data_IF_828249087919
#
_entry.id   IF_828249087919
#
_cell.length_a   1.000
_cell.length_b   1.000
_cell.length_c   1.000
_cell.angle_alpha   90.00
_cell.angle_beta   90.00
_cell.angle_gamma   90.00
#
_symmetry.space_group_name_H-M   'P 1'
#
loop_
_entity.id
_entity.type
_entity.pdbx_description
1 polymer ?
#
# COMPACT_ATOMS: atom_id res chain seq x y z
N UNK A 1 -0.66 3.61 -24.43
CA UNK A 1 0.05 1.74 -23.28
C UNK A 1 0.09 1.18 -25.02
N UNK A 2 0.97 0.49 -24.75
CA UNK A 2 1.39 -0.75 -25.75
C UNK A 2 0.46 -1.15 -26.18
N UNK A 3 0.27 -1.17 -27.62
CA UNK A 3 -1.15 -1.78 -28.68
C UNK A 3 -0.90 -3.13 -28.70
N UNK A 4 -0.01 -3.84 -27.93
CA UNK A 4 -0.59 -5.55 -26.94
C UNK A 4 -1.33 -5.24 -26.22
N UNK A 5 -2.22 -4.39 -24.98
CA UNK A 5 -2.74 -4.27 -23.80
C UNK A 5 -4.59 -4.29 -24.59
N UNK A 6 -5.22 -5.22 -24.53
CA UNK A 6 -6.88 -5.59 -25.08
C UNK A 6 -7.36 -4.08 -24.06
N UNK A 7 -8.33 -3.78 -24.76
CA UNK A 7 -9.24 -2.56 -24.23
C UNK A 7 -9.87 -3.19 -23.07
N UNK A 8 -10.08 -4.12 -22.91
CA UNK A 8 -10.80 -5.04 -21.93
C UNK A 8 -10.13 -4.74 -20.45
N UNK A 9 -8.80 -5.24 -20.75
CA UNK A 9 -7.56 -5.31 -19.72
C UNK A 9 -6.94 -3.83 -19.09
N UNK A 10 -7.36 -3.23 -20.05
CA UNK A 10 -7.02 -1.33 -19.96
C UNK A 10 -8.36 -1.03 -19.10
N UNK A 11 -9.65 -1.79 -19.37
CA UNK A 11 -10.55 -1.06 -18.26
C UNK A 11 -10.46 -1.42 -17.12
N UNK A 12 -10.18 -2.78 -16.93
CA UNK A 12 -10.08 -3.75 -16.05
C UNK A 12 -8.87 -2.56 -14.99
N UNK A 13 -8.05 -2.59 -15.37
CA UNK A 13 -6.92 -2.18 -14.71
C UNK A 13 -7.32 -0.24 -14.32
N UNK A 14 -8.47 0.25 -15.58
CA UNK A 14 -8.65 1.79 -14.60
C UNK A 14 -9.82 1.38 -13.94
N UNK A 15 -11.08 0.33 -13.70
CA UNK A 15 -11.54 0.04 -12.79
C UNK A 15 -10.61 -0.34 -11.16
N UNK A 16 -9.94 -0.95 -11.19
CA UNK A 16 -8.24 -1.32 -9.72
C UNK A 16 -7.99 0.11 -9.75
N UNK A 17 -7.45 0.78 -10.59
CA UNK A 17 -6.81 1.57 -10.28
C UNK A 17 -7.62 2.88 -9.46
N UNK A 18 -8.41 3.03 -10.11
CA UNK A 18 -10.10 4.17 -9.72
C UNK A 18 -10.16 3.75 -8.30
N UNK A 19 -10.62 2.40 -7.47
CA UNK A 19 -11.09 2.31 -6.69
C UNK A 19 -9.34 2.19 -5.28
N UNK A 20 -8.40 1.75 -6.00
CA UNK A 20 -7.20 1.84 -4.70
C UNK A 20 -7.49 3.44 -4.51
N UNK A 21 -7.80 4.59 -5.62
CA UNK A 21 -7.42 5.95 -5.23
C UNK A 21 -8.32 6.29 -3.91
N UNK A 22 -9.97 5.72 -4.21
CA UNK A 22 -10.79 6.12 -3.69
C UNK A 22 -10.46 5.39 -2.01
N UNK A 23 -10.52 4.01 -2.13
CA UNK A 23 -10.12 3.60 -1.12
C UNK A 23 -8.89 4.58 -0.37
N UNK A 24 -7.41 4.28 -0.70
CA UNK A 24 -6.77 5.38 -0.28
C UNK A 24 -6.92 6.63 0.87
N UNK A 25 -7.35 7.48 -0.31
CA UNK A 25 -8.28 8.51 -0.36
C UNK A 25 -9.19 8.56 1.38
N UNK A 26 -9.89 7.64 1.17
CA UNK A 26 -10.84 7.34 2.38
C UNK A 26 -9.99 6.88 3.77
N UNK A 27 -9.19 5.82 3.22
CA UNK A 27 -8.38 6.14 5.07
C UNK A 27 -7.36 6.64 5.40
N UNK A 28 -7.25 7.35 4.59
CA UNK A 28 -6.32 8.42 4.99
C UNK A 28 -6.39 9.66 5.83
N UNK A 29 -8.35 9.92 6.02
CA UNK A 29 -8.78 11.26 6.16
C UNK A 29 -9.07 10.30 8.05
N UNK A 30 -9.03 8.98 8.04
CA UNK A 30 -9.15 8.34 9.69
C UNK A 30 -7.96 8.07 10.46
N UNK A 31 -7.01 7.59 9.31
CA UNK A 31 -6.00 7.45 10.14
C UNK A 31 -5.16 8.18 10.62
N UNK A 32 -4.34 8.54 11.74
CA UNK A 32 -3.57 9.56 12.96
C UNK A 32 -2.50 9.43 12.68
N UNK A 33 -1.69 8.32 12.41
CA UNK A 33 -0.05 8.16 12.21
C UNK A 33 0.02 8.87 11.03
N UNK A 34 0.87 9.75 11.04
CA UNK A 34 1.37 10.78 10.18
C UNK A 34 2.43 10.31 9.07
N UNK A 35 3.30 9.31 9.53
CA UNK A 35 3.46 8.42 8.42
C UNK A 35 2.59 7.41 7.09
N UNK A 36 1.87 6.87 8.62
CA UNK A 36 0.89 6.37 7.43
C UNK A 36 -0.27 7.53 6.55
N UNK A 37 -0.34 8.24 6.84
CA UNK A 37 -1.14 9.22 6.29
C UNK A 37 -0.35 9.77 4.79
N UNK A 38 1.08 9.55 5.08
CA UNK A 38 1.98 10.62 4.13
C UNK A 38 2.25 8.79 2.93
N UNK A 39 1.77 7.70 3.93
CA UNK A 39 1.84 6.35 2.80
C UNK A 39 0.82 6.06 1.99
N UNK A 40 -0.59 6.41 2.81
CA UNK A 40 -1.83 6.50 1.71
C UNK A 40 -2.03 7.12 0.70
N UNK A 41 -1.42 8.33 0.64
CA UNK A 41 -1.30 9.54 -0.16
C UNK A 41 -0.19 9.62 -0.87
N UNK A 42 0.41 8.65 -1.10
CA UNK A 42 1.32 8.06 -1.99
C UNK A 42 0.40 7.09 -3.14
N UNK A 43 0.02 5.94 -1.84
CA UNK A 43 -1.18 4.93 -3.05
C UNK A 43 -2.05 5.41 -3.77
N UNK A 44 -2.92 6.60 -3.15
CA UNK A 44 -3.94 6.93 -4.50
C UNK A 44 -3.11 8.06 -5.22
N UNK A 45 -2.09 8.64 -5.01
CA UNK A 45 -1.25 9.19 -6.03
C UNK A 45 -0.81 8.00 -7.47
N UNK A 46 -0.34 6.75 -6.67
CA UNK A 46 0.44 5.97 -7.45
C UNK A 46 -1.08 5.48 -8.30
N UNK A 47 -2.24 5.75 -7.99
CA UNK A 47 -4.15 4.63 -8.18
C UNK A 47 -4.10 5.92 -9.53
N UNK A 48 -4.06 7.35 -9.32
CA UNK A 48 -3.79 8.31 -10.06
C UNK A 48 -2.82 8.25 -11.37
N UNK A 49 -1.58 7.60 -11.30
CA UNK A 49 -0.77 7.44 -12.22
C UNK A 49 -1.06 6.48 -12.77
N UNK A 50 -1.69 5.25 -12.28
CA UNK A 50 -2.09 4.02 -13.08
C UNK A 50 -3.31 4.20 -13.98
N UNK A 51 -4.30 4.90 -13.58
CA UNK A 51 -4.94 5.37 -14.58
C UNK A 51 -4.75 5.99 -15.44
N UNK A 52 -3.94 7.18 -15.50
CA UNK A 52 -3.43 7.58 -16.99
C UNK A 52 -3.14 6.83 -17.56
N UNK A 53 -2.03 5.81 -17.13
CA UNK A 53 -1.15 4.59 -18.13
C UNK A 53 -2.48 4.00 -18.72
N UNK A 54 -3.72 3.72 -18.04
CA UNK A 54 -4.47 2.58 -18.67
C UNK A 54 -5.78 3.49 -20.02
N UNK A 55 -5.79 5.03 -19.37
CA UNK A 55 -6.30 6.01 -20.26
C UNK A 55 -5.67 5.73 -21.69
N UNK A 56 -4.17 5.91 -22.20
CA UNK A 56 -3.20 5.66 -22.89
C UNK A 56 -2.00 6.65 -22.85
N UNK A 57 -2.07 7.72 -21.95
CA UNK A 57 -0.96 8.61 -21.69
C UNK A 57 0.23 8.38 -20.87
N UNK A 58 0.96 8.02 -21.24
CA UNK A 58 2.50 7.45 -20.57
C UNK A 58 3.38 8.59 -20.27
N UNK A 59 3.22 9.77 -21.15
CA UNK A 59 4.46 11.34 -21.12
C UNK A 59 3.09 11.82 -19.94
N UNK A 60 2.11 11.94 -19.68
CA UNK A 60 1.57 12.27 -18.60
C UNK A 60 1.72 11.43 -16.97
N UNK A 61 1.83 10.59 -17.33
CA UNK A 61 1.81 9.64 -16.06
C UNK A 61 3.34 9.61 -15.85
N UNK A 62 4.01 9.85 -16.66
CA UNK A 62 5.86 10.05 -15.74
C UNK A 62 6.00 11.10 -15.73
N UNK A 63 5.33 12.14 -16.55
CA UNK A 63 5.35 13.49 -15.97
C UNK A 63 4.88 13.62 -14.32
N UNK A 64 3.81 13.03 -14.06
CA UNK A 64 3.48 12.92 -12.49
C UNK A 64 4.19 12.44 -11.68
N UNK A 65 4.67 11.38 -12.06
CA UNK A 65 5.43 10.45 -11.47
C UNK A 65 6.87 10.82 -10.27
N UNK A 66 7.75 12.12 -11.90
CA UNK A 66 9.08 13.01 -11.41
C UNK A 66 8.06 13.96 -10.26
N UNK A 67 7.31 14.60 -10.32
CA UNK A 67 6.69 15.60 -9.52
C UNK A 67 6.59 15.24 -8.35
N UNK A 68 5.99 14.37 -8.11
CA UNK A 68 5.42 13.09 -6.94
C UNK A 68 6.47 13.13 -6.07
N UNK A 69 7.96 11.88 -6.74
CA UNK A 69 8.96 12.25 -6.43
C UNK A 69 9.33 12.92 -5.25
N UNK A 70 9.13 13.89 -5.88
CA UNK A 70 10.10 15.66 -5.33
C UNK A 70 9.43 16.02 -4.08
N UNK A 71 8.07 16.09 -4.25
CA UNK A 71 7.34 16.90 -3.16
C UNK A 71 7.16 15.55 -1.77
N UNK A 72 7.12 14.11 -2.29
CA UNK A 72 6.63 13.31 -1.37
C UNK A 72 8.36 12.79 -0.76
N UNK A 73 9.46 12.94 -1.46
CA UNK A 73 10.82 13.15 -0.73
C UNK A 73 10.94 14.02 0.49
N UNK A 74 10.44 15.53 0.02
CA UNK A 74 10.10 16.59 0.91
C UNK A 74 9.58 16.71 2.31
N UNK A 75 7.88 16.40 1.96
CA UNK A 75 6.86 15.65 2.58
C UNK A 75 7.87 14.46 3.97
N UNK A 76 8.42 13.54 3.39
CA UNK A 76 9.21 12.41 4.32
C UNK A 76 9.96 13.07 5.25
N UNK A 77 10.39 13.78 4.77
CA UNK A 77 12.16 14.51 5.49
C UNK A 77 11.44 15.36 6.18
N UNK A 78 10.46 15.86 6.30
CA UNK A 78 9.83 17.24 6.86
C UNK A 78 9.24 16.32 7.85
N UNK A 79 8.34 15.15 7.38
CA UNK A 79 7.80 14.42 8.65
C UNK A 79 8.65 13.55 9.81
N UNK A 80 9.81 13.55 9.17
CA UNK A 80 11.10 12.49 10.10
C UNK A 80 11.40 13.71 11.09
N UNK A 81 11.82 14.74 10.67
CA UNK A 81 12.25 16.20 11.51
C UNK A 81 11.35 16.32 12.62
N UNK A 82 9.97 16.03 12.48
CA UNK A 82 8.65 16.75 13.13
C UNK A 82 9.14 15.43 13.92
N UNK A 83 8.89 14.39 14.01
CA UNK A 83 8.96 13.06 14.72
C UNK A 83 10.29 12.56 15.77
N UNK A 84 11.36 12.89 15.15
CA UNK A 84 12.43 13.06 15.66
C UNK A 84 12.60 14.04 16.99
N UNK A 85 11.95 15.35 16.56
CA UNK A 85 11.48 16.69 17.59
C UNK A 85 10.30 16.48 18.60
N UNK A 86 9.53 15.22 18.28
CA UNK A 86 8.75 15.10 19.44
C UNK A 86 9.13 13.50 19.95
N UNK A 87 10.09 13.33 20.36
CA UNK A 87 10.57 11.75 21.11
C UNK A 87 9.86 10.54 20.25
N UNK A 88 10.08 10.19 18.93
CA UNK A 88 9.89 9.61 17.88
C UNK A 88 8.15 9.71 17.82
N UNK A 89 7.08 10.10 18.39
CA UNK A 89 5.81 10.44 18.87
C UNK A 89 5.34 10.70 17.33
N UNK A 90 4.65 9.60 16.27
CA UNK A 90 3.90 10.00 15.08
C UNK A 90 2.78 10.17 14.84
N UNK A 91 1.70 9.93 16.12
CA UNK A 91 0.04 10.20 15.78
C UNK A 91 0.10 11.88 16.29
N UNK A 92 -0.42 12.22 15.01
CA UNK A 92 -1.11 14.14 14.78
C UNK A 92 -1.66 14.63 16.26
N UNK A 93 -2.76 13.32 16.63
CA UNK A 93 -3.23 14.24 17.81
C UNK A 93 -2.56 14.84 18.76
N UNK A 94 -1.51 14.43 18.96
CA UNK A 94 -0.56 14.59 20.11
C UNK A 94 0.47 15.82 19.68
N UNK A 95 0.49 16.25 18.44
CA UNK A 95 1.08 17.17 17.59
C UNK A 95 0.01 18.58 17.78
N UNK A 96 0.64 19.80 17.80
CA UNK A 96 -0.06 20.84 17.33
C UNK A 96 0.91 21.98 17.70
N UNK A 97 0.50 23.03 17.40
CA UNK A 97 1.29 24.47 17.54
C UNK A 97 2.95 24.67 16.73
N UNK A 98 3.68 23.22 15.37
CA UNK A 98 4.59 23.28 15.42
C UNK A 98 4.81 24.58 14.95
N UNK A 99 4.27 25.43 13.90
CA UNK A 99 4.83 27.21 13.34
C UNK A 99 5.72 27.34 14.12
N UNK A 100 5.33 27.30 15.48
CA UNK A 100 6.13 28.39 16.90
C UNK A 100 7.37 28.24 16.92
N UNK A 101 7.84 26.58 16.82
CA UNK A 101 8.72 25.72 17.55
C UNK A 101 9.67 25.18 15.95
N UNK A 102 8.89 25.25 15.13
CA UNK A 102 9.74 24.59 13.85
C UNK A 102 9.34 25.43 12.50
N UNK A 103 9.36 27.01 12.52
CA UNK A 103 8.73 28.19 11.60
C UNK A 103 9.54 27.01 9.93
N UNK A 104 10.51 27.04 9.64
CA UNK A 104 11.25 26.52 8.89
C UNK A 104 10.68 25.36 8.13
N UNK A 105 10.91 24.55 9.27
CA UNK A 105 9.67 22.84 8.51
C UNK A 105 8.64 22.80 8.32
N UNK A 106 8.44 23.41 9.00
CA UNK A 106 6.60 24.02 9.21
C UNK A 106 6.24 24.59 7.71
N UNK A 107 7.08 25.47 7.35
CA UNK A 107 6.91 25.93 5.99
C UNK A 107 7.11 25.28 4.49
N UNK A 108 8.10 24.42 5.21
CA UNK A 108 8.21 23.17 3.75
C UNK A 108 7.45 22.33 3.65
N UNK A 109 7.04 21.54 4.62
CA UNK A 109 6.12 20.95 4.65
C UNK A 109 4.53 20.98 4.51
N UNK A 110 4.10 22.58 4.69
CA UNK A 110 2.50 23.26 3.98
C UNK A 110 3.08 23.43 2.51
N UNK A 111 3.69 24.33 2.12
CA UNK A 111 3.89 23.98 0.53
C UNK A 111 3.83 22.63 -0.29
N UNK A 112 4.47 21.65 0.18
CA UNK A 112 4.55 20.78 0.13
C UNK A 112 2.80 19.58 -0.03
N UNK A 113 2.41 20.16 0.90
CA UNK A 113 0.76 19.41 1.01
C UNK A 113 0.07 20.42 0.42
N UNK A 114 0.03 21.61 0.17
CA UNK A 114 -0.32 22.25 -0.98
C UNK A 114 -0.14 22.10 -2.24
N UNK A 115 0.97 21.52 -2.94
CA UNK A 115 1.33 20.85 -3.87
C UNK A 115 0.82 19.70 -3.95
N UNK A 116 0.29 18.44 -3.22
CA UNK A 116 -0.17 17.38 -3.28
C UNK A 116 -1.67 18.00 -3.43
N UNK A 117 -2.27 19.02 -3.03
CA UNK A 117 -3.48 19.14 -3.29
C UNK A 117 -3.56 19.23 -4.61
N UNK A 118 -2.98 20.04 -5.29
CA UNK A 118 -3.23 20.36 -6.45
C UNK A 118 -3.18 22.33 -6.50
N UNK A 119 -2.57 22.93 -5.71
CA UNK A 119 -3.16 24.49 -5.68
C UNK A 119 -2.18 25.34 -6.54
N UNK A 120 -3.01 26.20 -7.39
CA UNK A 120 -2.20 26.28 -8.58
C UNK A 120 -0.92 27.30 -8.81
N UNK A 121 0.08 27.28 -9.41
CA UNK A 121 1.09 27.66 -9.57
C UNK A 121 2.29 26.61 -8.93
N UNK A 122 1.71 25.53 -7.97
CA UNK A 122 2.68 24.70 -7.20
C UNK A 122 2.91 23.41 -8.78
N UNK A 123 3.98 22.85 -8.04
CA UNK A 123 4.15 21.62 -9.48
C UNK A 123 3.52 20.49 -9.60
N UNK A 124 2.38 20.46 -8.61
CA UNK A 124 1.14 19.65 -8.26
C UNK A 124 0.23 19.42 -9.30
N UNK A 125 -0.09 20.96 -9.55
CA UNK A 125 -1.00 21.58 -10.33
C UNK A 125 -0.80 21.22 -11.94
N UNK A 126 -0.06 21.25 -12.18
CA UNK A 126 1.08 21.56 -13.39
C UNK A 126 0.74 20.02 -13.75
N UNK A 127 0.71 18.91 -12.99
CA UNK A 127 0.56 17.56 -13.73
C UNK A 127 -0.50 17.11 -12.96
N UNK A 128 -1.48 17.03 -12.17
CA UNK A 128 -2.52 16.42 -11.35
C UNK A 128 -3.66 17.62 -11.64
N UNK A 129 -3.78 18.21 -12.53
CA UNK A 129 -4.84 19.03 -12.89
C UNK A 129 -5.02 19.08 -14.52
N UNK A 130 -4.19 18.80 -15.05
CA UNK A 130 -3.75 18.54 -16.47
C UNK A 130 -4.12 17.23 -16.77
N UNK A 131 -4.00 16.45 -15.96
CA UNK A 131 -4.36 14.78 -16.19
C UNK A 131 -6.01 14.74 -15.55
N UNK A 132 -6.46 15.78 -15.12
CA UNK A 132 -8.06 15.67 -14.43
C UNK A 132 -8.87 16.13 -15.60
N UNK A 133 -8.23 17.09 -15.96
CA UNK A 133 -8.68 18.03 -17.87
C UNK A 133 -8.55 16.58 -18.71
N UNK A 134 -7.89 16.06 -18.68
CA UNK A 134 -7.11 15.19 -20.22
C UNK A 134 -8.10 14.03 -19.53
N UNK A 135 -8.80 13.26 -18.63
CA UNK A 135 -10.06 12.52 -18.57
C UNK A 135 -11.34 12.88 -18.77
N UNK A 136 -11.38 14.13 -18.53
CA UNK A 136 -12.67 14.84 -18.66
C UNK A 136 -12.50 15.16 -20.14
N UNK A 137 -11.79 15.22 -21.04
CA UNK A 137 -11.80 15.07 -22.67
C UNK A 137 -12.18 13.83 -23.03
N UNK A 138 -11.80 12.57 -22.47
CA UNK A 138 -11.95 11.46 -22.54
C UNK A 138 -13.54 10.62 -22.49
N UNK A 139 -13.61 9.67 -23.15
CA UNK A 139 -14.96 9.19 -23.30
C UNK A 139 -15.11 7.95 -22.06
N UNK A 140 -14.88 8.46 -20.87
CA UNK A 140 -15.07 7.59 -19.82
C UNK A 140 -16.21 7.06 -18.72
N UNK A 141 -16.38 6.19 -18.34
CA UNK A 141 -17.65 5.73 -17.82
C UNK A 141 -18.27 6.68 -16.81
N UNK A 142 -19.05 7.13 -16.45
CA UNK A 142 -19.56 8.21 -14.89
C UNK A 142 -18.83 7.75 -13.67
N UNK A 143 -19.30 6.20 -13.78
CA UNK A 143 -18.28 6.19 -12.46
C UNK A 143 -17.38 6.39 -12.04
N UNK A 144 -16.42 6.04 -13.34
CA UNK A 144 -14.92 6.58 -13.12
C UNK A 144 -14.97 7.83 -13.20
N UNK A 145 -15.79 8.93 -14.01
CA UNK A 145 -15.30 9.98 -13.29
C UNK A 145 -15.99 10.37 -11.95
N UNK A 146 -16.48 10.15 -11.59
CA UNK A 146 -17.55 10.20 -10.37
C UNK A 146 -16.55 10.35 -8.98
N UNK A 147 -15.52 9.34 -9.44
CA UNK A 147 -14.75 8.18 -7.83
C UNK A 147 -13.49 9.30 -8.09
N UNK A 148 -12.99 9.56 -9.55
CA UNK A 148 -11.76 10.37 -9.93
C UNK A 148 -11.79 12.13 -9.24
N UNK A 149 -13.31 12.72 -9.44
CA UNK A 149 -13.27 14.08 -8.70
C UNK A 149 -13.83 13.82 -7.04
N UNK A 150 -14.20 12.61 -6.72
CA UNK A 150 -14.02 12.53 -5.20
C UNK A 150 -12.67 12.28 -4.42
N UNK A 151 -12.36 11.74 -5.27
CA UNK A 151 -11.17 10.73 -4.64
C UNK A 151 -10.15 12.35 -4.35
N UNK A 152 -9.71 12.64 -5.41
CA UNK A 152 -9.32 14.13 -5.42
C UNK A 152 -9.39 15.25 -4.19
N UNK A 153 -11.03 15.34 -4.20
CA UNK A 153 -11.47 16.27 -3.07
C UNK A 153 -10.92 15.50 -1.85
N UNK A 154 -11.00 13.88 -1.62
CA UNK A 154 -10.33 13.46 -0.58
C UNK A 154 -9.29 13.65 -0.43
N UNK A 155 -8.46 14.08 -1.34
CA UNK A 155 -6.66 14.53 -1.14
C UNK A 155 -7.07 15.89 -0.57
N UNK A 156 -7.51 16.88 -1.01
CA UNK A 156 -8.00 17.98 -0.14
C UNK A 156 -8.01 18.02 1.17
N UNK A 157 -9.17 17.03 1.11
CA UNK A 157 -9.61 16.72 2.86
C UNK A 157 -8.29 16.32 4.16
N UNK A 158 -7.92 15.18 3.48
CA UNK A 158 -6.89 15.06 4.43
C UNK A 158 -5.78 15.30 4.26
N UNK A 159 -5.47 16.52 3.40
CA UNK A 159 -4.14 17.14 3.68
C UNK A 159 -4.38 18.65 4.22
N UNK A 160 -5.80 19.25 4.39
CA UNK A 160 -5.96 20.35 5.29
C UNK A 160 -6.33 19.85 6.95
N UNK A 161 -7.03 18.28 6.94
CA UNK A 161 -6.84 18.15 7.92
C UNK A 161 -5.28 17.62 9.02
N UNK A 162 -4.60 17.13 8.13
CA UNK A 162 -2.95 16.80 8.27
C UNK A 162 -2.32 18.29 8.72
N UNK A 163 -2.77 19.63 8.24
CA UNK A 163 -2.09 20.78 8.16
C UNK A 163 -2.74 21.26 9.46
N UNK A 164 -3.80 20.88 9.84
CA UNK A 164 -4.73 22.01 11.11
C UNK A 164 -3.72 21.04 11.95
N UNK A 165 -4.16 19.70 12.24
CA UNK A 165 -3.61 18.77 13.59
C UNK A 165 -2.01 19.18 13.53
N UNK A 166 -1.28 19.19 12.52
CA UNK A 166 0.16 19.63 12.73
C UNK A 166 0.56 20.98 13.08
N UNK A 167 -0.26 21.74 12.76
CA UNK A 167 0.64 23.21 12.63
C UNK A 167 -0.27 24.57 13.21
N UNK A 168 -1.70 23.89 13.33
CA UNK A 168 -3.10 25.71 13.16
C UNK A 168 -3.49 24.95 15.05
N UNK A 169 -3.57 23.74 15.07
CA UNK A 169 -4.39 23.49 16.65
C UNK A 169 -3.29 23.67 17.61
N UNK A 170 -3.77 23.64 19.15
CA UNK A 170 -3.24 23.72 20.16
C UNK A 170 -1.51 22.84 20.74
N UNK A 171 -1.38 23.11 21.30
CA UNK A 171 0.29 22.44 21.44
C UNK A 171 -0.53 21.27 22.13
N UNK A 172 0.23 19.89 21.90
CA UNK A 172 -0.61 18.41 22.57
C UNK A 172 -0.06 17.62 23.15
N UNK A 173 1.71 18.14 22.94
CA UNK A 173 2.89 17.13 22.88
C UNK A 173 2.78 17.13 24.55
N UNK A 174 3.98 15.96 25.08
CA UNK A 174 4.63 16.47 25.98
C UNK A 174 5.27 17.60 26.82
N UNK A 175 4.69 18.01 27.99
CA UNK A 175 5.20 19.33 28.89
C UNK A 175 6.66 19.35 28.94
N UNK A 176 7.16 18.24 28.80
CA UNK A 176 8.96 18.21 28.63
C UNK A 176 9.44 17.89 27.71
N UNK A 177 9.12 18.70 26.54
CA UNK A 177 9.44 18.57 24.96
C UNK A 177 10.60 19.64 24.46
N UNK A 178 11.30 19.67 24.16
CA UNK A 178 12.54 20.70 23.34
C UNK A 178 12.68 20.46 22.01
N UNK A 179 11.68 21.33 21.44
CA UNK A 179 11.14 21.31 20.19
C UNK A 179 12.40 22.42 19.42
N UNK A 180 13.48 22.10 18.35
CA UNK A 180 14.08 23.11 17.60
C UNK A 180 14.05 22.64 16.56
N UNK A 181 14.73 23.68 15.69
CA UNK A 181 14.52 23.07 14.49
C UNK A 181 15.86 22.33 14.09
N UNK A 182 16.06 21.36 13.68
CA UNK A 182 17.31 20.21 13.39
C UNK A 182 18.18 20.54 13.12
N UNK A 183 19.52 19.49 13.07
CA UNK A 183 20.66 19.90 12.44
C UNK A 183 20.59 20.46 11.01
N UNK A 184 21.88 21.76 10.39
CA UNK A 184 21.73 22.57 9.74
C UNK A 184 22.08 21.87 8.58
N UNK A 185 22.42 20.20 8.42
CA UNK A 185 22.25 19.33 7.22
C UNK A 185 21.13 19.08 6.71
N UNK A 186 20.33 18.61 7.47
CA UNK A 186 18.69 18.30 7.26
C UNK A 186 17.92 19.83 6.66
N UNK A 187 18.29 20.66 7.39
CA UNK A 187 17.69 21.88 6.66
C UNK A 187 18.39 22.40 5.42
N UNK A 188 20.17 22.24 5.27
CA UNK A 188 20.51 22.15 3.67
C UNK A 188 19.77 20.89 2.65
N UNK A 189 19.64 19.88 3.02
CA UNK A 189 18.73 18.79 2.39
C UNK A 189 17.46 19.26 1.87
N UNK A 190 16.35 19.30 2.77
CA UNK A 190 15.08 20.15 2.73
C UNK A 190 14.82 21.31 1.61
N UNK A 191 16.06 22.54 2.23
CA UNK A 191 16.05 24.04 1.11
C UNK A 191 16.13 23.44 0.05
N UNK A 192 17.09 22.55 -0.73
CA UNK A 192 17.64 22.15 -1.90
C UNK A 192 16.17 21.27 -2.89
N UNK A 193 15.58 20.63 -1.89
CA UNK A 193 14.28 20.03 -2.15
C UNK A 193 12.67 21.02 -2.81
N UNK A 194 13.06 21.70 -1.86
CA UNK A 194 11.70 22.95 -1.84
C UNK A 194 11.77 23.83 -3.48
N UNK A 195 12.97 24.05 -3.89
CA UNK A 195 13.21 25.04 -5.04
C UNK A 195 12.66 24.10 -6.49
N UNK A 196 12.83 22.60 -5.87
CA UNK A 196 12.21 22.27 -7.11
C UNK A 196 10.94 21.96 -7.31
N UNK A 197 10.19 21.74 -5.87
CA UNK A 197 8.62 21.74 -5.45
C UNK A 197 7.85 23.02 -6.12
N UNK A 198 8.64 23.82 -5.96
CA UNK A 198 7.79 25.05 -6.05
C UNK A 198 8.40 25.38 -7.86
N UNK A 199 9.29 25.16 -8.29
CA UNK A 199 9.46 26.00 -9.97
C UNK A 199 9.53 24.42 -10.82
N UNK A 200 9.96 23.69 -10.35
CA UNK A 200 10.17 22.12 -10.98
C UNK A 200 9.18 21.71 -12.26
N UNK A 201 7.60 21.78 -11.48
CA UNK A 201 6.71 21.95 -12.06
C UNK A 201 6.62 22.42 -13.65
N UNK A 202 6.82 23.66 -13.64
CA UNK A 202 6.52 24.78 -14.49
C UNK A 202 7.98 23.86 -15.51
N UNK A 203 9.21 24.12 -15.21
CA UNK A 203 10.15 23.40 -16.05
C UNK A 203 10.26 22.49 -16.85
N UNK A 204 9.42 21.32 -15.87
CA UNK A 204 9.42 20.18 -16.61
C UNK A 204 8.57 20.11 -17.33
N UNK A 205 7.43 21.17 -17.43
CA UNK A 205 6.28 21.29 -18.82
C UNK A 205 7.16 21.87 -20.06
N UNK A 206 7.99 22.53 -20.00
CA UNK A 206 8.64 23.42 -20.93
C UNK A 206 9.63 22.17 -21.59
N UNK A 207 9.65 21.51 -20.77
CA UNK A 207 11.28 20.64 -21.24
C UNK A 207 10.68 19.36 -21.81
N UNK A 208 9.50 18.49 -21.35
CA UNK A 208 8.93 17.50 -21.67
C UNK A 208 7.73 17.49 -22.20
N UNK A 209 7.14 18.61 -22.85
CA UNK A 209 5.84 18.63 -23.34
C UNK A 209 5.83 19.75 -24.73
N UNK A 210 7.19 19.86 -25.84
CA UNK A 210 7.58 20.63 -26.61
C UNK A 210 6.21 21.18 -27.66
N UNK A 211 5.14 20.18 -27.59
CA UNK A 211 3.75 20.38 -28.12
C UNK A 211 2.86 20.50 -26.56
N UNK A 212 2.14 21.72 -26.36
CA UNK A 212 1.39 22.11 -25.87
C UNK A 212 0.07 21.01 -25.95
N UNK A 213 -0.74 19.94 -24.48
CA UNK A 213 -1.75 19.33 -24.98
C UNK A 213 -2.98 20.42 -25.05
N UNK A 214 -3.61 20.01 -25.90
CA UNK A 214 -5.05 20.75 -26.44
C UNK A 214 -5.92 20.30 -25.80
N UNK A 215 -6.94 21.22 -24.82
CA UNK A 215 -7.85 20.60 -23.69
C UNK A 215 -9.00 21.56 -24.21
N UNK A 216 -10.07 20.88 -24.93
CA UNK A 216 -11.42 21.54 -25.75
C UNK A 216 -12.47 21.58 -24.40
N UNK A 217 -12.64 21.92 -23.44
CA UNK A 217 -13.31 21.24 -22.40
C UNK A 217 -14.76 22.88 -22.10
N UNK A 218 -15.89 22.38 -21.67
CA UNK A 218 -16.79 24.07 -21.26
C UNK A 218 -16.21 24.29 -19.86
N UNK A 219 -16.61 25.46 -20.12
CA UNK A 219 -15.52 26.42 -18.57
C UNK A 219 -16.33 25.86 -17.29
N UNK A 220 -17.58 25.23 -17.16
CA UNK A 220 -17.70 24.41 -15.91
C UNK A 220 -16.79 22.94 -15.40
N UNK A 221 -16.29 22.30 -16.57
CA UNK A 221 -15.78 21.19 -16.45
C UNK A 221 -14.25 21.73 -16.37
N UNK A 222 -13.69 22.77 -16.97
CA UNK A 222 -12.29 23.44 -16.48
C UNK A 222 -12.08 23.48 -15.11
N UNK A 223 -13.41 24.26 -14.37
CA UNK A 223 -13.03 24.95 -13.51
C UNK A 223 -13.39 23.84 -12.15
N UNK A 224 -14.39 22.25 -12.47
CA UNK A 224 -14.47 21.17 -12.25
C UNK A 224 -12.96 21.03 -10.64
N UNK A 225 -12.00 20.98 -11.35
CA UNK A 225 -11.06 20.44 -10.65
C UNK A 225 -10.82 21.08 -9.19
N UNK A 226 -10.86 22.68 -9.45
CA UNK A 226 -10.33 23.92 -8.26
C UNK A 226 -11.59 23.96 -7.45
N UNK A 227 -12.68 23.36 -7.98
CA UNK A 227 -14.14 23.23 -6.92
C UNK A 227 -14.37 21.94 -6.18
N UNK A 228 -13.95 21.24 -6.52
CA UNK A 228 -13.53 19.88 -5.66
C UNK A 228 -13.04 19.92 -4.67
N UNK A 229 -11.21 20.75 -5.36
CA UNK A 229 -10.25 20.82 -4.46
C UNK A 229 -10.56 21.79 -2.69
N UNK A 230 -11.45 22.76 -3.33
CA UNK A 230 -12.51 23.87 -2.22
C UNK A 230 -12.87 22.96 -1.27
N UNK A 231 -13.96 22.59 -1.87
CA UNK A 231 -14.60 21.70 -1.28
C UNK A 231 -14.18 21.07 -0.17
N UNK A 232 -13.40 19.98 -0.73
CA UNK A 232 -12.31 18.66 -0.37
C UNK A 232 -12.17 19.42 1.18
N UNK A 233 -11.11 20.98 1.07
CA UNK A 233 -10.47 21.91 2.09
C UNK A 233 -11.14 21.88 2.73
N UNK A 234 -12.76 22.61 2.40
CA UNK A 234 -13.70 22.92 3.54
C UNK A 234 -14.14 21.86 4.42
N UNK A 235 -14.51 20.63 4.32
CA UNK A 235 -14.71 19.68 4.99
C UNK A 235 -13.73 19.23 5.81
N UNK A 236 -12.55 19.50 5.28
CA UNK A 236 -11.24 19.46 6.41
C UNK A 236 -11.11 19.85 7.39
N UNK A 237 -11.65 21.10 7.49
CA UNK A 237 -11.61 22.36 8.41
C UNK A 237 -13.20 22.05 9.26
N UNK A 238 -13.79 21.12 8.42
CA UNK A 238 -14.94 21.55 9.35
C UNK A 238 -14.96 20.51 10.24
N UNK A 239 -14.50 19.06 9.60
CA UNK A 239 -14.29 17.50 10.33
C UNK A 239 -12.62 18.01 11.47
N UNK A 240 -11.92 18.82 11.13
CA UNK A 240 -10.93 19.13 12.14
C UNK A 240 -11.59 19.61 13.54
N UNK A 241 -12.21 20.67 13.38
CA UNK A 241 -12.95 21.30 14.29
C UNK A 241 -14.37 21.00 15.64
N UNK A 242 -14.08 19.70 15.13
CA UNK A 242 -15.21 19.03 15.63
C UNK A 242 -14.91 18.99 17.46
N UNK A 243 -16.02 19.59 18.43
CA UNK A 243 -16.15 19.44 19.52
C UNK A 243 -16.08 18.49 20.11
N UNK A 244 -15.94 18.43 22.02
CA UNK A 244 -15.97 17.52 22.23
C UNK A 244 -17.57 16.78 22.92
N UNK A 245 -18.30 17.52 22.66
CA UNK A 245 -20.11 17.60 22.35
C UNK A 245 -20.33 16.67 21.43
N UNK A 246 -19.80 16.55 20.12
CA UNK A 246 -19.79 16.71 18.94
C UNK A 246 -19.36 14.56 18.78
N UNK A 247 -17.97 14.78 19.14
CA UNK A 247 -18.04 13.54 19.70
C UNK A 247 -18.67 12.28 20.04
N UNK A 248 -20.19 12.42 20.47
CA UNK A 248 -20.91 11.38 21.60
C UNK A 248 -21.86 10.82 20.09
N UNK A 249 -22.32 11.93 18.84
CA UNK A 249 -22.90 11.69 17.77
C UNK A 249 -21.89 10.75 17.13
N UNK A 250 -20.68 10.87 16.90
CA UNK A 250 -19.96 9.68 16.26
C UNK A 250 -19.68 8.26 16.66
N UNK A 251 -20.01 8.37 18.25
CA UNK A 251 -20.58 6.65 18.59
C UNK A 251 -20.93 6.02 17.82
N UNK A 252 -22.34 6.58 17.13
CA UNK A 252 -23.13 5.98 16.47
C UNK A 252 -22.36 5.08 15.10
N UNK A 253 -21.88 5.99 14.74
CA UNK A 253 -21.19 5.23 13.67
C UNK A 253 -19.91 4.71 13.55
N UNK A 254 -19.50 4.30 14.80
CA UNK A 254 -17.75 4.07 15.08
C UNK A 254 -17.52 2.37 14.30
N UNK A 255 -18.97 1.79 14.06
CA UNK A 255 -18.72 0.16 13.14
C UNK A 255 -18.13 0.76 11.97
N UNK A 256 -18.84 1.60 11.24
CA UNK A 256 -18.82 2.30 10.04
C UNK A 256 -16.90 2.89 9.73
N UNK A 257 -16.88 3.35 10.92
CA UNK A 257 -15.53 4.07 10.83
C UNK A 257 -14.17 3.48 10.94
N UNK A 258 -14.71 2.32 11.78
CA UNK A 258 -13.58 1.18 12.36
C UNK A 258 -13.39 0.61 10.71
N UNK A 259 -14.58 -0.16 10.08
CA UNK A 259 -14.13 -0.51 9.15
C UNK A 259 -13.30 0.18 7.53
N UNK A 260 -13.75 1.33 7.75
CA UNK A 260 -13.05 1.81 6.85
C UNK A 260 -11.78 2.24 7.17
N UNK A 261 -11.58 2.51 8.29
CA UNK A 261 -9.81 2.57 8.72
C UNK A 261 -9.24 1.35 8.36
N UNK A 262 -9.58 0.21 8.58
CA UNK A 262 -9.17 -1.29 8.67
C UNK A 262 -8.73 -1.60 6.93
N UNK A 263 -8.72 -0.80 6.01
CA UNK A 263 -8.64 -0.83 4.82
C UNK A 263 -9.83 -1.78 4.11
N UNK A 264 -11.32 -1.64 4.71
CA UNK A 264 -12.18 -2.50 3.98
C UNK A 264 -11.88 -3.71 4.88
N UNK A 265 -11.32 -4.12 5.53
CA UNK A 265 -10.63 -5.24 6.06
C UNK A 265 -9.61 -5.94 5.49
N UNK A 266 -8.87 -5.69 4.51
CA UNK A 266 -7.97 -6.31 3.56
C UNK A 266 -6.71 -6.54 3.95
N UNK A 267 -6.30 -6.17 5.36
CA UNK A 267 -5.37 -6.68 5.80
C UNK A 267 -5.36 -7.86 6.78
N UNK A 268 -7.31 -8.10 7.20
CA UNK A 268 -7.17 -9.34 7.50
C UNK A 268 -7.38 -10.35 6.53
N UNK A 269 -8.34 -10.07 5.72
CA UNK A 269 -8.41 -11.29 4.28
C UNK A 269 -6.87 -11.94 4.08
N UNK A 270 -6.36 -10.77 4.17
CA UNK A 270 -5.05 -10.89 3.47
C UNK A 270 -4.03 -12.12 3.96
N UNK A 271 -4.05 -11.61 5.29
CA UNK A 271 -3.22 -12.19 6.56
C UNK A 271 -3.68 -13.77 7.10
N UNK A 272 -4.68 -13.14 7.72
CA UNK A 272 -5.69 -14.23 8.54
C UNK A 272 -6.53 -15.24 7.01
N UNK A 273 -6.66 -15.19 5.94
CA UNK A 273 -7.67 -15.78 4.98
C UNK A 273 -6.09 -16.64 5.01
N UNK A 274 -5.39 -16.30 3.74
CA UNK A 274 -4.62 -17.28 2.99
C UNK A 274 -3.18 -17.73 3.76
N UNK A 275 -3.29 -17.13 4.73
CA UNK A 275 -2.05 -18.12 5.65
C UNK A 275 -2.71 -19.38 6.06
N UNK A 276 -4.09 -19.39 6.93
CA UNK A 276 -4.55 -20.32 7.46
C UNK A 276 -4.78 -22.02 6.79
N UNK A 277 -5.25 -22.03 5.69
CA UNK A 277 -5.46 -22.68 4.56
C UNK A 277 -3.99 -23.10 4.48
N UNK A 278 -3.09 -22.52 3.77
CA UNK A 278 -1.60 -23.01 3.73
C UNK A 278 -1.09 -23.78 4.58
N UNK A 279 -0.89 -23.29 5.95
CA UNK A 279 -0.58 -23.56 7.16
C UNK A 279 -1.16 -24.80 7.64
N UNK A 280 -2.49 -24.92 7.29
CA UNK A 280 -3.19 -26.48 7.63
C UNK A 280 -2.75 -27.62 6.70
N UNK A 281 -2.85 -27.07 5.36
CA UNK A 281 -2.36 -27.98 4.64
C UNK A 281 -1.02 -28.76 4.86
N UNK A 282 -0.28 -27.50 4.90
CA UNK A 282 1.61 -27.36 5.07
C UNK A 282 1.65 -29.01 6.36
N UNK A 283 0.72 -28.94 7.69
CA UNK A 283 0.56 -29.51 8.44
C UNK A 283 0.20 -31.06 8.28
N UNK A 284 -1.09 -31.20 7.52
CA UNK A 284 -1.41 -32.32 7.09
C UNK A 284 -0.59 -33.20 5.92
N UNK A 285 0.08 -32.45 5.50
CA UNK A 285 1.12 -33.29 4.54
C UNK A 285 2.36 -33.62 5.15
N UNK A 286 2.93 -33.28 6.33
CA UNK A 286 3.70 -33.33 6.99
C UNK A 286 3.01 -34.58 7.90
N UNK A 287 1.90 -34.50 8.51
CA UNK A 287 1.32 -35.84 9.20
C UNK A 287 1.31 -37.12 8.50
N UNK A 288 0.38 -36.99 7.35
CA UNK A 288 -0.03 -37.89 6.73
C UNK A 288 0.86 -38.09 5.37
N UNK A 289 1.68 -37.53 4.79
CA UNK A 289 2.87 -37.95 3.72
C UNK A 289 3.91 -38.10 4.28
N UNK A 290 4.80 -37.48 5.14
CA UNK A 290 5.81 -37.85 5.06
C UNK A 290 5.97 -38.84 6.43
N UNK A 291 5.54 -38.79 7.89
CA UNK A 291 5.40 -39.15 8.82
C UNK A 291 4.37 -40.57 8.54
N UNK A 292 3.50 -40.37 7.72
CA UNK A 292 2.41 -41.81 7.69
C UNK A 292 2.94 -42.32 6.29
N UNK A 293 2.49 -42.74 4.98
CA UNK A 293 2.37 -42.94 3.97
C UNK A 293 4.14 -43.12 3.87
N UNK A 294 5.09 -42.15 3.88
CA UNK A 294 6.47 -42.41 3.61
C UNK A 294 7.14 -43.33 4.25
N UNK A 295 6.67 -43.06 5.76
CA UNK A 295 7.26 -44.22 6.29
C UNK A 295 6.72 -45.72 6.87
N UNK A 296 5.61 -45.52 6.25
CA UNK A 296 4.61 -46.93 6.00
C UNK A 296 5.33 -47.93 5.25
N UNK A 297 5.51 -47.27 3.75
CA UNK A 297 5.68 -47.44 2.52
C UNK A 297 7.49 -48.41 2.54
N UNK A 298 7.94 -47.37 3.58
CA UNK A 298 9.60 -47.23 3.58
C UNK A 298 9.89 -48.33 4.28
N UNK A 299 10.63 -47.66 5.34
CA UNK A 299 11.19 -48.15 6.44
C UNK A 299 10.45 -48.73 7.45
N UNK A 300 9.28 -49.12 7.78
CA UNK A 300 8.32 -49.78 8.46
C UNK A 300 7.97 -51.07 8.05
N UNK A 301 7.66 -50.97 6.36
CA UNK A 301 6.84 -52.24 6.06
C UNK A 301 8.56 -52.96 5.80
N UNK A 302 8.79 -52.64 4.84
CA UNK A 302 10.92 -53.01 4.93
C UNK A 302 11.07 -54.14 5.70
N UNK A 303 11.19 -53.29 7.05
CA UNK A 303 11.33 -53.84 8.42
C UNK A 303 10.31 -55.32 8.51
N UNK A 304 8.97 -54.88 9.06
CA UNK A 304 8.42 -55.83 9.26
C UNK A 304 8.38 -57.27 7.80
N UNK A 305 8.19 -56.85 6.67
CA UNK A 305 8.77 -57.79 5.75
C UNK A 305 9.96 -58.62 5.92
N UNK A 306 11.33 -58.01 6.20
CA UNK A 306 12.32 -58.84 6.44
C UNK A 306 12.35 -59.37 7.89
N UNK A 307 11.48 -59.03 8.85
CA UNK A 307 11.01 -59.49 10.10
C UNK A 307 10.57 -61.19 10.35
N UNK A 308 9.14 -60.82 9.16
CA UNK A 308 8.39 -61.96 8.92
C UNK A 308 9.48 -63.09 7.63
N UNK A 309 10.29 -62.86 7.26
CA UNK A 309 10.94 -63.61 6.42
C UNK A 309 12.09 -64.35 7.08
N UNK A 310 12.76 -63.66 8.04
CA UNK A 310 13.52 -64.15 8.81
C UNK A 310 13.23 -65.15 9.90
N UNK A 311 11.69 -64.85 10.44
CA UNK A 311 11.38 -65.89 11.27
C UNK A 311 10.84 -67.15 10.73
N UNK A 312 10.05 -66.70 9.60
CA UNK A 312 10.03 -68.22 8.80
C UNK A 312 11.12 -68.95 8.13
N UNK A 313 12.14 -68.24 8.04
CA UNK A 313 13.90 -68.83 8.00
C UNK A 313 14.12 -69.73 9.00
N UNK A 314 13.99 -68.91 10.49
CA UNK A 314 14.41 -69.53 11.94
C UNK A 314 13.49 -70.65 12.06
N UNK A 315 12.63 -70.56 11.75
CA UNK A 315 11.39 -72.02 11.85
C UNK A 315 11.78 -72.94 11.05
N UNK A 316 12.26 -72.79 9.93
CA UNK A 316 12.84 -74.23 9.32
C UNK A 316 14.08 -74.53 9.59
N UNK A 317 14.97 -73.62 10.33
CA UNK A 317 16.17 -74.06 10.38
C UNK A 317 16.30 -74.73 12.11
N UNK A 318 14.93 -74.50 12.69
CA UNK A 318 14.94 -75.10 14.23
C UNK A 318 14.33 -76.24 14.30
N UNK A 319 13.99 -76.48 13.00
CA UNK A 319 13.43 -78.04 12.53
C UNK A 319 13.96 -79.35 12.93
N UNK A 320 13.44 -80.27 12.85
CA UNK A 320 14.73 -81.57 12.73
C UNK A 320 15.68 -81.71 12.04
N UNK A 321 16.24 -82.30 12.17
CA UNK A 321 17.67 -82.51 10.89
C UNK A 321 17.25 -82.86 10.09
N UNK A 322 16.11 -83.87 10.00
CA UNK A 322 15.57 -84.43 8.57
C UNK A 322 15.02 -83.70 7.76
N UNK A 323 14.63 -82.30 8.00
CA UNK A 323 14.23 -81.17 6.87
C UNK A 323 15.39 -80.76 6.01
N UNK A 324 16.95 -80.84 7.56
CA UNK A 324 17.85 -80.27 6.48
C UNK A 324 18.60 -81.16 5.50
N UNK A 325 18.42 -82.46 6.19
CA UNK A 325 18.83 -83.53 4.64
C UNK A 325 18.18 -83.40 3.95
N UNK A 326 16.70 -83.34 3.97
CA UNK A 326 15.98 -83.10 2.55
C UNK A 326 16.46 -82.11 2.00
N UNK A 327 16.51 -80.84 2.48
CA UNK A 327 17.39 -79.60 1.10
C UNK A 327 18.19 -80.63 0.97
N UNK A 328 18.98 -80.86 1.52
CA UNK A 328 21.00 -80.93 0.50
C UNK A 328 20.87 -82.17 -0.37
N UNK A 329 19.86 -83.20 -0.29
CA UNK A 329 19.28 -83.91 -1.12
C UNK A 329 18.88 -83.39 -2.54
N UNK A 330 17.72 -82.63 -2.33
CA UNK A 330 17.17 -81.95 -2.91
C UNK A 330 18.55 -80.79 -3.88
N UNK A 331 19.40 -80.00 -3.32
CA UNK A 331 20.68 -79.47 -3.78
C UNK A 331 21.44 -80.29 -4.54
N UNK A 332 21.63 -81.21 -4.17
CA UNK A 332 22.57 -82.26 -5.14
C UNK A 332 21.84 -83.00 -6.17
N UNK A 333 20.38 -83.00 -6.18
CA UNK A 333 19.64 -83.10 -7.29
C UNK A 333 19.54 -82.18 -8.39
N UNK A 334 19.54 -80.89 -7.94
CA UNK A 334 19.61 -79.91 -8.88
C UNK A 334 21.13 -79.53 -9.25
N UNK A 335 22.10 -79.55 -9.17
CA UNK A 335 23.62 -79.40 -9.52
C UNK A 335 23.75 -81.07 -10.72
N UNK A 336 22.97 -81.88 -10.38
CA UNK A 336 23.34 -82.48 -11.12
C UNK A 336 22.46 -82.44 -12.88
N UNK A 337 21.47 -81.92 -12.18
CA UNK A 337 20.65 -81.49 -13.80
C UNK A 337 21.03 -80.94 -14.41
N UNK A 338 21.65 -79.36 -14.34
CA UNK A 338 22.46 -78.35 -14.53
C UNK A 338 23.80 -78.67 -14.87
#
# INVERSE_FOLDING_TARGET
FSDSLGTNLLAFLLFISSLTMFMSGLVANLEFDLKKIIALSTLSQLGLMMSILALGESTLAFFHLLMHALFKALLFMCAGCLIHNLNDCQDIRYMGSLVKFLPLTSCFFNICNLALCGLPFLSGFYSKDLILEFMSMDYVNIYIYVIFYLSTGLTAMYSIRLLFYTMIGEFNGFSFSSVSDSSMYMLKGMGGLIFFVILGGSAMIWLMFPTPYFICLPILMKFMVLFVVFLGGWLGLMISKINFSDYSKMSFYYGFSYFMCSMWNLSYLSTFGVNYYFLIYSGKVSELIDQGWSEYFGSQNLFISLKSSTLFLEKIFLNNIKIFLTLLLIWICLVLVY
#
